data_IF_316340172004
#
_entry.id   IF_316340172004
#
_cell.length_a   1.000
_cell.length_b   1.000
_cell.length_c   1.000
_cell.angle_alpha   90.00
_cell.angle_beta   90.00
_cell.angle_gamma   90.00
#
_symmetry.space_group_name_H-M   'P 1'
#
loop_
_entity.id
_entity.type
_entity.pdbx_description
1 polymer ?
#
# COMPACT_ATOMS: atom_id res chain seq x y z
N UNK A 1 29.66 -1.34 -87.79
CA UNK A 1 28.34 -0.81 -87.30
C UNK A 1 28.07 -1.49 -85.89
N UNK A 2 27.41 -1.42 -84.69
CA UNK A 2 27.39 -1.94 -83.48
C UNK A 2 26.44 -3.35 -83.32
N UNK A 3 26.67 -3.98 -82.55
CA UNK A 3 26.51 -4.04 -81.50
C UNK A 3 26.38 -5.11 -80.54
N UNK A 4 26.84 -4.38 -79.56
CA UNK A 4 27.40 -5.69 -77.96
C UNK A 4 26.49 -5.96 -77.31
N UNK A 5 26.39 -7.27 -76.97
CA UNK A 5 25.94 -8.14 -75.61
C UNK A 5 26.31 -7.55 -74.38
N UNK A 6 25.08 -7.01 -73.93
CA UNK A 6 24.93 -7.04 -72.56
C UNK A 6 23.47 -7.00 -71.15
N UNK A 7 23.71 -7.92 -70.64
CA UNK A 7 22.79 -8.78 -69.65
C UNK A 7 21.83 -8.02 -69.26
N UNK A 8 20.42 -8.47 -68.83
CA UNK A 8 19.81 -8.01 -68.06
C UNK A 8 20.61 -8.30 -66.37
N UNK A 9 20.31 -6.98 -65.74
CA UNK A 9 21.29 -6.94 -64.69
C UNK A 9 19.90 -7.72 -63.48
N UNK A 10 19.41 -9.02 -63.47
CA UNK A 10 19.12 -9.53 -62.73
C UNK A 10 19.99 -9.63 -61.12
N UNK A 11 19.07 -8.60 -60.31
CA UNK A 11 19.79 -7.96 -58.85
C UNK A 11 19.86 -7.02 -57.82
N UNK A 12 18.47 -6.47 -58.10
CA UNK A 12 17.89 -5.39 -57.35
C UNK A 12 15.91 -5.91 -57.26
N UNK A 13 16.55 -6.34 -55.92
CA UNK A 13 14.93 -5.91 -55.54
C UNK A 13 14.74 -7.79 -54.58
N UNK A 14 15.46 -8.00 -53.50
CA UNK A 14 15.04 -8.45 -52.12
C UNK A 14 15.61 -8.33 -51.34
N UNK A 15 16.53 -7.39 -51.03
CA UNK A 15 17.71 -7.34 -49.87
C UNK A 15 17.32 -6.02 -48.85
N UNK A 16 16.36 -5.30 -48.95
CA UNK A 16 15.67 -3.82 -48.26
C UNK A 16 14.38 -3.88 -47.61
N UNK A 17 13.61 -5.47 -47.34
CA UNK A 17 12.20 -5.47 -46.81
C UNK A 17 12.21 -6.12 -45.88
N UNK A 18 13.18 -7.27 -45.70
CA UNK A 18 13.48 -7.86 -44.16
C UNK A 18 14.28 -7.67 -43.15
N UNK A 19 15.29 -6.27 -43.45
CA UNK A 19 15.91 -6.21 -42.15
C UNK A 19 14.98 -5.10 -42.11
N UNK A 20 14.06 -3.84 -42.36
CA UNK A 20 13.22 -2.89 -42.61
C UNK A 20 12.03 -3.09 -41.10
N UNK A 21 11.29 -4.37 -41.04
CA UNK A 21 10.43 -5.32 -40.77
C UNK A 21 10.68 -5.45 -39.40
N UNK A 22 11.79 -6.04 -39.52
CA UNK A 22 12.51 -6.46 -37.98
C UNK A 22 12.90 -5.61 -37.01
N UNK A 23 13.26 -4.11 -37.48
CA UNK A 23 14.33 -3.22 -37.20
C UNK A 23 12.56 -1.95 -36.51
N UNK A 24 11.49 -2.30 -37.36
CA UNK A 24 10.16 -1.25 -36.97
C UNK A 24 9.06 -2.30 -35.83
N UNK A 25 9.54 -3.77 -35.81
CA UNK A 25 8.79 -4.34 -34.81
C UNK A 25 9.60 -4.29 -33.45
N UNK A 26 11.16 -4.34 -33.47
CA UNK A 26 12.00 -3.98 -32.58
C UNK A 26 11.63 -2.84 -32.03
N UNK A 27 11.24 -1.32 -32.91
CA UNK A 27 11.02 -0.25 -31.96
C UNK A 27 9.81 -0.17 -31.71
N UNK A 28 8.94 -0.99 -32.36
CA UNK A 28 7.65 -0.84 -31.57
C UNK A 28 7.41 -1.41 -30.20
N UNK A 29 7.89 -2.98 -29.87
CA UNK A 29 7.83 -3.51 -28.35
C UNK A 29 9.03 -2.62 -27.67
N UNK A 30 9.96 -1.77 -28.18
CA UNK A 30 10.74 -1.10 -27.05
C UNK A 30 10.39 0.08 -27.02
N UNK A 31 9.40 0.58 -27.92
CA UNK A 31 8.47 2.16 -27.44
C UNK A 31 7.15 1.87 -26.70
N UNK A 32 6.69 0.70 -26.75
CA UNK A 32 5.75 -0.27 -26.13
C UNK A 32 6.19 -0.09 -24.48
N UNK A 33 7.24 -1.12 -24.38
CA UNK A 33 8.13 -0.94 -22.94
C UNK A 33 8.00 0.13 -21.98
N UNK A 34 8.84 0.80 -23.15
CA UNK A 34 9.14 2.50 -22.81
C UNK A 34 7.63 3.14 -22.28
N UNK A 35 6.90 3.04 -23.02
CA UNK A 35 5.77 3.73 -22.62
C UNK A 35 5.47 2.96 -21.14
N UNK A 36 4.90 1.74 -20.85
CA UNK A 36 4.76 0.78 -19.70
C UNK A 36 5.50 1.65 -18.35
N UNK A 37 6.12 1.34 -18.71
CA UNK A 37 7.60 1.90 -17.85
C UNK A 37 6.69 3.31 -17.19
N UNK A 38 6.90 4.46 -18.06
CA UNK A 38 6.63 5.84 -17.78
C UNK A 38 5.10 5.65 -17.28
N UNK A 39 3.77 4.28 -17.67
CA UNK A 39 2.94 4.86 -17.03
C UNK A 39 3.17 4.33 -15.72
N UNK A 40 3.25 3.50 -15.47
CA UNK A 40 3.81 3.12 -13.68
C UNK A 40 4.07 3.63 -13.08
N UNK A 41 5.29 4.45 -13.57
CA UNK A 41 6.22 5.47 -12.38
C UNK A 41 5.11 6.48 -12.59
N UNK A 42 4.18 7.10 -13.56
CA UNK A 42 3.19 8.18 -13.17
C UNK A 42 2.54 7.92 -12.28
N UNK A 43 1.83 6.30 -12.29
CA UNK A 43 0.90 5.95 -11.22
C UNK A 43 1.66 5.82 -9.88
N UNK A 44 2.45 5.66 -9.68
CA UNK A 44 3.58 5.53 -8.42
C UNK A 44 3.68 7.11 -7.96
N UNK A 45 4.08 8.08 -8.84
CA UNK A 45 4.54 9.33 -7.97
C UNK A 45 2.91 9.92 -7.92
N UNK A 46 1.75 9.41 -8.68
CA UNK A 46 0.11 9.89 -8.37
C UNK A 46 -0.23 9.14 -6.89
N UNK A 47 0.16 7.93 -6.44
CA UNK A 47 0.57 7.46 -5.20
C UNK A 47 0.49 8.11 -4.06
N UNK A 48 2.31 8.47 -4.58
CA UNK A 48 3.24 9.58 -3.78
C UNK A 48 2.09 10.92 -3.24
N UNK A 49 1.98 11.26 -4.60
CA UNK A 49 1.41 13.15 -4.23
C UNK A 49 0.15 12.51 -3.58
N UNK A 50 -0.87 11.44 -3.55
CA UNK A 50 -2.14 11.35 -2.63
C UNK A 50 -1.66 10.95 -1.07
N UNK A 51 -0.55 10.38 -1.22
CA UNK A 51 -0.01 10.10 0.27
C UNK A 51 0.66 11.10 0.80
N UNK A 52 1.25 12.69 0.47
CA UNK A 52 2.21 13.21 0.78
C UNK A 52 0.46 14.18 0.81
N UNK A 53 -0.05 14.59 0.13
CA UNK A 53 -1.78 15.24 0.60
C UNK A 53 -2.47 14.32 2.14
N UNK A 54 -2.14 13.38 2.53
CA UNK A 54 -3.11 12.66 3.53
C UNK A 54 -4.33 11.92 2.90
N UNK A 55 -4.10 11.91 1.89
CA UNK A 55 -5.44 11.20 1.37
C UNK A 55 -5.38 9.91 1.70
N UNK A 56 -4.38 9.11 1.64
CA UNK A 56 -3.62 7.92 1.25
C UNK A 56 -2.94 7.49 2.69
N UNK A 57 -2.80 6.42 3.38
CA UNK A 57 -2.05 6.09 4.40
C UNK A 57 -2.06 4.73 4.28
N UNK A 58 -0.45 4.19 4.90
CA UNK A 58 -0.16 3.11 4.47
C UNK A 58 -0.86 2.12 5.13
N UNK A 59 -1.42 0.97 4.56
CA UNK A 59 -1.81 0.19 4.78
C UNK A 59 -1.63 -1.18 6.09
N UNK A 60 0.14 -1.05 5.98
CA UNK A 60 0.57 -2.15 6.73
C UNK A 60 0.56 -1.52 7.96
N UNK A 61 1.00 0.26 8.33
CA UNK A 61 0.78 0.86 9.27
C UNK A 61 -0.06 0.74 10.14
N UNK A 62 -1.94 0.86 9.02
CA UNK A 62 -3.19 0.82 9.61
C UNK A 62 -3.40 -0.62 9.98
N UNK A 63 -2.80 -1.19 9.65
CA UNK A 63 -2.91 -2.72 10.28
C UNK A 63 -1.92 -2.96 11.83
N UNK A 64 -1.02 -2.37 12.36
CA UNK A 64 -0.37 -2.75 13.18
C UNK A 64 -1.38 -1.78 14.05
N UNK A 65 -1.08 -0.79 13.82
CA UNK A 65 -1.70 0.29 14.58
C UNK A 65 -2.92 -0.17 15.28
N UNK A 66 -3.92 -0.62 14.14
CA UNK A 66 -5.50 -2.03 14.66
C UNK A 66 -5.05 -2.75 16.07
N UNK A 67 -3.73 -3.64 15.11
CA UNK A 67 -3.77 -4.88 16.30
C UNK A 67 -3.09 -4.27 17.69
N UNK A 68 -2.29 -3.07 17.83
CA UNK A 68 -1.96 -3.05 18.86
C UNK A 68 -3.14 -2.45 19.72
N UNK A 69 -3.65 -1.43 19.63
CA UNK A 69 -4.92 -1.18 19.75
C UNK A 69 -5.62 -1.80 20.77
N UNK A 70 -6.30 -3.00 19.42
CA UNK A 70 -7.56 -4.17 19.94
C UNK A 70 -6.50 -5.03 21.45
N UNK A 71 -4.91 -4.80 21.00
CA UNK A 71 -4.16 -5.77 23.02
C UNK A 71 -4.49 -5.25 23.65
N UNK A 72 -4.18 -3.80 23.42
CA UNK A 72 -4.10 -2.93 24.55
C UNK A 72 -5.26 -2.77 25.21
N UNK A 73 -6.57 -2.81 24.89
CA UNK A 73 -7.92 -2.90 25.11
C UNK A 73 -8.17 -4.07 25.93
N UNK A 74 -7.84 -5.22 25.19
CA UNK A 74 -8.17 -6.35 25.31
C UNK A 74 -7.39 -6.76 27.09
N UNK A 75 -6.08 -6.13 27.33
CA UNK A 75 -5.40 -6.33 28.14
C UNK A 75 -5.69 -5.76 29.69
N UNK A 76 -6.14 -4.39 29.03
CA UNK A 76 -6.26 -3.85 30.44
C UNK A 76 -8.06 -4.09 30.64
N UNK A 77 -8.90 -4.35 30.13
CA UNK A 77 -9.99 -5.05 30.59
C UNK A 77 -9.75 -6.01 31.30
N UNK A 78 -9.55 -7.38 30.52
CA UNK A 78 -8.63 -8.13 31.61
C UNK A 78 -7.97 -8.38 32.64
N UNK A 79 -7.11 -7.25 32.93
CA UNK A 79 -6.41 -6.56 34.16
C UNK A 79 -7.62 -6.05 35.21
N UNK A 80 -8.88 -5.50 34.81
CA UNK A 80 -9.84 -4.49 35.61
C UNK A 80 -9.93 -5.78 36.73
N UNK A 81 -10.34 -6.82 36.65
CA UNK A 81 -10.85 -7.54 37.75
C UNK A 81 -10.27 -7.51 39.39
N UNK A 82 -8.71 -7.97 38.55
CA UNK A 82 -7.61 -8.19 39.38
C UNK A 82 -7.59 -6.94 40.66
N UNK A 83 -7.47 -5.53 39.63
CA UNK A 83 -7.22 -4.34 40.34
C UNK A 83 -8.45 -3.82 41.29
N UNK A 84 -9.55 -4.38 40.95
CA UNK A 84 -10.71 -3.60 41.56
C UNK A 84 -10.93 -4.40 42.84
N UNK A 85 -10.63 -5.99 42.72
CA UNK A 85 -11.48 -6.78 43.85
C UNK A 85 -11.39 -6.69 44.99
N UNK A 86 -10.23 -6.23 45.57
CA UNK A 86 -10.06 -5.80 47.12
C UNK A 86 -10.79 -4.34 47.48
N UNK A 87 -10.84 -3.67 46.50
CA UNK A 87 -11.48 -1.93 46.86
C UNK A 87 -13.12 -2.23 47.10
N UNK A 88 -13.41 -3.09 46.35
CA UNK A 88 -15.13 -4.30 46.24
C UNK A 88 -15.79 -4.55 47.84
N UNK A 89 -14.58 -4.91 48.28
CA UNK A 89 -14.95 -5.79 49.30
C UNK A 89 -15.65 -5.18 50.90
N UNK A 90 -16.88 -5.86 51.22
CA UNK A 90 -17.81 -4.49 52.28
C UNK A 90 -18.79 -3.60 51.89
N UNK A 91 -17.98 -3.23 50.02
CA UNK A 91 -19.58 -2.45 50.07
C UNK A 91 -20.76 -2.48 49.07
N UNK A 92 -21.72 -1.86 49.45
CA UNK A 92 -22.80 -2.28 48.72
C UNK A 92 -22.67 -2.14 47.22
N UNK A 93 -24.04 -3.06 46.61
CA UNK A 93 -24.11 -2.54 45.21
C UNK A 93 -24.01 -1.81 44.70
N UNK A 94 -24.81 -0.41 44.95
CA UNK A 94 -24.69 0.44 44.66
C UNK A 94 -23.57 0.97 44.64
N UNK A 95 -22.69 1.10 45.91
CA UNK A 95 -21.19 1.29 45.59
C UNK A 95 -20.20 0.66 44.90
N UNK A 96 -20.68 -0.95 44.42
CA UNK A 96 -20.57 -1.00 43.83
C UNK A 96 -19.59 -1.11 41.87
N UNK A 97 -21.29 -0.53 42.17
CA UNK A 97 -21.57 0.05 40.45
C UNK A 97 -20.86 1.33 40.52
N UNK A 98 -21.26 2.40 41.40
CA UNK A 98 -20.33 3.78 41.48
C UNK A 98 -18.74 3.51 40.86
N UNK A 99 -18.08 2.39 41.35
CA UNK A 99 -16.67 2.01 41.38
C UNK A 99 -16.20 1.50 40.16
N UNK A 100 -17.53 0.65 39.90
CA UNK A 100 -17.15 -0.46 38.26
C UNK A 100 -17.32 0.77 37.17
N UNK A 101 -18.34 1.77 37.41
CA UNK A 101 -18.16 3.07 35.73
C UNK A 101 -17.17 3.81 36.49
N UNK A 102 -16.42 3.93 37.46
CA UNK A 102 -15.37 4.69 37.64
C UNK A 102 -14.34 4.31 36.57
N UNK A 103 -14.02 2.90 37.28
CA UNK A 103 -12.67 2.16 36.72
C UNK A 103 -12.81 1.84 35.13
N UNK A 104 -14.22 1.81 34.75
CA UNK A 104 -14.34 2.03 33.42
C UNK A 104 -13.80 2.85 32.47
N UNK A 105 -13.97 3.99 33.24
CA UNK A 105 -13.84 5.23 32.60
C UNK A 105 -12.42 5.75 32.22
N UNK A 106 -11.71 5.35 33.62
CA UNK A 106 -10.37 5.74 33.95
C UNK A 106 -9.64 4.70 32.97
N UNK A 107 -9.99 3.43 32.69
CA UNK A 107 -9.39 2.11 32.08
C UNK A 107 -9.42 2.65 30.43
N UNK A 108 -10.94 2.94 29.99
CA UNK A 108 -10.93 3.99 28.40
C UNK A 108 -10.48 4.57 28.20
N UNK A 109 -10.09 6.05 29.12
CA UNK A 109 -9.09 6.96 29.05
C UNK A 109 -8.02 6.16 28.96
N UNK A 110 -7.22 5.67 30.37
CA UNK A 110 -6.06 5.34 29.96
C UNK A 110 -5.68 4.38 28.51
N UNK A 111 -6.40 3.91 27.57
CA UNK A 111 -6.11 3.13 25.98
C UNK A 111 -6.52 4.34 25.37
N UNK A 112 -7.43 5.42 25.76
CA UNK A 112 -7.39 6.50 24.44
C UNK A 112 -6.09 7.91 24.88
N UNK A 113 -5.17 7.62 25.77
CA UNK A 113 -4.08 8.64 26.11
C UNK A 113 -3.04 7.90 25.20
N UNK A 114 -2.96 6.36 25.33
CA UNK A 114 -1.80 5.13 25.51
C UNK A 114 -2.15 5.60 23.89
N UNK A 115 -3.26 5.53 23.06
CA UNK A 115 -3.31 5.90 21.71
C UNK A 115 -2.95 6.92 21.34
N UNK A 116 -2.93 8.24 22.23
CA UNK A 116 -1.99 9.56 21.59
C UNK A 116 -0.66 9.59 21.79
N UNK A 117 0.28 8.38 22.46
CA UNK A 117 1.61 8.18 22.21
C UNK A 117 2.22 7.61 21.92
N UNK A 118 1.55 6.54 20.90
CA UNK A 118 2.43 5.43 20.41
C UNK A 118 1.88 5.93 18.55
#
# INVERSE_FOLDING_TARGET
MANGHGGARVGAGHKTQIVTDATDDYFVEYSAARAKEKTHLAHIAELKEKKMRGELIDKHQVMTDADFVGRLARDSFMALPERIASLLVGRTEREIMEELRHEIRETLQAISDGLIHA
#
